data_IF_711655466608
#
_entry.id   IF_711655466608
#
_cell.length_a   1.000
_cell.length_b   1.000
_cell.length_c   1.000
_cell.angle_alpha   90.00
_cell.angle_beta   90.00
_cell.angle_gamma   90.00
#
_symmetry.space_group_name_H-M   'P 1'
#
loop_
_entity.id
_entity.type
_entity.pdbx_description
1 polymer ?
#
# COMPACT_ATOMS: atom_id res chain seq x y z
N UNK A 1 12.10 14.99 20.62
CA UNK A 1 10.38 15.07 19.88
C UNK A 1 9.62 14.85 20.90
N UNK A 2 8.65 15.80 21.73
CA UNK A 2 7.74 15.15 22.83
C UNK A 2 6.74 14.63 22.28
N UNK A 3 5.92 13.63 22.76
CA UNK A 3 5.05 12.89 22.56
C UNK A 3 3.60 13.59 22.15
N UNK A 4 2.73 13.56 21.64
CA UNK A 4 1.60 14.88 21.77
C UNK A 4 0.81 14.20 23.08
N UNK A 5 0.80 12.93 23.44
CA UNK A 5 -0.12 12.97 24.79
C UNK A 5 0.55 13.53 25.52
N UNK A 6 2.34 14.04 25.88
CA UNK A 6 2.67 14.53 26.87
C UNK A 6 2.85 16.34 27.07
N UNK A 7 2.10 16.69 25.74
CA UNK A 7 2.31 18.36 25.08
C UNK A 7 0.99 18.65 26.27
N UNK A 8 1.09 20.02 26.58
CA UNK A 8 0.00 20.95 27.52
C UNK A 8 -1.19 21.31 26.40
N UNK A 9 -1.03 21.09 24.93
CA UNK A 9 -1.82 20.98 23.74
C UNK A 9 -2.82 19.92 23.63
N UNK A 10 -2.41 18.52 24.10
CA UNK A 10 -2.99 17.73 24.44
C UNK A 10 -3.92 17.78 25.71
N UNK A 11 -3.69 18.16 26.77
CA UNK A 11 -4.00 18.23 28.06
C UNK A 11 -5.41 19.47 27.60
N UNK A 12 -4.95 20.17 26.49
CA UNK A 12 -6.01 21.33 26.37
C UNK A 12 -7.17 20.38 25.83
N UNK A 13 -6.84 20.32 24.87
CA UNK A 13 -7.70 19.76 23.79
C UNK A 13 -8.81 18.01 24.79
N UNK A 14 -8.30 17.62 25.44
CA UNK A 14 -9.07 16.60 25.99
C UNK A 14 -10.12 17.62 27.43
N UNK A 15 -9.76 18.86 27.96
CA UNK A 15 -10.69 19.60 28.54
C UNK A 15 -11.63 20.23 27.46
N UNK A 16 -11.17 20.24 26.56
CA UNK A 16 -12.36 20.51 25.25
C UNK A 16 -13.17 19.65 25.27
N UNK A 17 -12.89 18.15 24.73
CA UNK A 17 -13.57 16.97 24.70
C UNK A 17 -14.57 16.75 25.67
N UNK A 18 -14.22 16.54 27.02
CA UNK A 18 -15.21 16.64 28.24
C UNK A 18 -16.27 17.42 28.34
N UNK A 19 -15.86 19.14 28.26
CA UNK A 19 -17.10 20.03 28.33
C UNK A 19 -18.14 19.88 26.99
N UNK A 20 -17.35 19.20 25.58
CA UNK A 20 -18.07 19.04 24.49
C UNK A 20 -19.15 17.59 24.44
N UNK A 21 -19.08 17.30 25.74
CA UNK A 21 -20.33 15.85 25.58
C UNK A 21 -21.27 16.24 26.03
N UNK A 22 -21.84 15.22 24.38
CA UNK A 22 -23.27 16.07 24.44
C UNK A 22 -23.46 16.40 23.01
N UNK A 23 -22.48 17.15 22.68
CA UNK A 23 -22.73 17.65 21.36
C UNK A 23 -22.84 16.91 19.97
N UNK A 24 -23.76 17.08 19.41
CA UNK A 24 -23.87 16.37 18.14
C UNK A 24 -24.28 17.03 16.87
N UNK A 25 -23.94 16.17 15.85
CA UNK A 25 -23.48 17.49 14.44
C UNK A 25 -24.99 17.69 14.02
N UNK A 26 -26.02 17.32 14.13
CA UNK A 26 -27.00 17.61 13.82
C UNK A 26 -27.48 19.06 14.58
N UNK A 27 -27.09 19.84 15.98
CA UNK A 27 -26.68 20.64 16.87
C UNK A 27 -26.14 22.00 16.31
N UNK A 28 -25.25 21.50 15.77
CA UNK A 28 -23.56 21.94 15.21
C UNK A 28 -24.30 22.74 14.04
N UNK A 29 -25.04 21.66 12.62
CA UNK A 29 -25.38 22.64 12.10
C UNK A 29 -26.89 23.92 12.26
N UNK A 30 -27.59 23.06 12.88
CA UNK A 30 -28.76 24.04 13.36
C UNK A 30 -28.44 25.76 13.66
N UNK A 31 -27.12 25.50 14.97
CA UNK A 31 -27.03 26.40 15.44
C UNK A 31 -25.28 27.49 14.06
N UNK A 32 -24.92 27.03 13.12
CA UNK A 32 -23.99 27.59 11.85
C UNK A 32 -24.43 27.11 10.90
N UNK A 33 -25.17 27.89 10.17
CA UNK A 33 -25.52 27.55 8.52
C UNK A 33 -24.75 27.18 7.72
N UNK A 34 -23.84 28.32 7.89
CA UNK A 34 -22.26 27.81 7.28
C UNK A 34 -21.49 27.23 7.45
N UNK A 35 -21.50 25.91 8.35
CA UNK A 35 -20.61 25.32 8.85
C UNK A 35 -19.79 24.21 8.01
N UNK A 36 -20.75 23.55 6.84
CA UNK A 36 -20.02 23.47 5.80
C UNK A 36 -18.77 24.03 4.82
N UNK A 37 -19.14 24.88 4.61
CA UNK A 37 -18.39 26.49 4.25
C UNK A 37 -17.01 26.32 5.17
N UNK A 38 -17.00 26.44 6.44
CA UNK A 38 -16.21 26.88 7.66
C UNK A 38 -15.35 25.92 7.55
N UNK A 39 -15.96 24.49 7.65
CA UNK A 39 -14.96 23.24 7.48
C UNK A 39 -14.55 22.37 6.63
N UNK A 40 -14.88 22.98 5.64
CA UNK A 40 -14.88 22.26 4.12
C UNK A 40 -13.41 22.88 3.46
N UNK A 41 -12.71 21.99 2.87
CA UNK A 41 -11.59 22.60 2.18
C UNK A 41 -11.20 21.90 1.07
N UNK A 42 -11.09 22.52 0.42
CA UNK A 42 -10.41 22.26 -1.60
C UNK A 42 -9.12 22.02 -1.48
N UNK A 43 -8.30 21.00 -1.68
CA UNK A 43 -7.35 20.83 -1.75
C UNK A 43 -6.52 20.47 -2.78
N UNK A 44 -5.49 20.92 -3.99
CA UNK A 44 -5.10 20.42 -5.24
C UNK A 44 -6.26 20.73 -6.62
N UNK A 45 -5.92 21.87 -7.51
CA UNK A 45 -6.81 21.94 -8.29
C UNK A 45 -6.53 20.75 -9.74
N UNK A 46 -5.10 19.91 -9.41
CA UNK A 46 -4.86 18.96 -11.05
C UNK A 46 -5.68 18.22 -10.51
N UNK A 47 -6.73 17.68 -11.73
CA UNK A 47 -7.47 16.20 -11.28
C UNK A 47 -8.60 16.31 -10.68
N UNK A 48 -9.31 17.11 -10.93
CA UNK A 48 -10.22 17.82 -9.69
C UNK A 48 -10.32 18.37 -8.51
N UNK A 49 -9.20 17.84 -7.79
CA UNK A 49 -8.85 18.41 -6.67
C UNK A 49 -9.71 17.58 -5.43
N UNK A 50 -9.26 17.62 -4.17
CA UNK A 50 -9.95 16.99 -2.87
C UNK A 50 -10.74 17.93 -2.09
N UNK A 51 -11.64 17.66 -1.96
CA UNK A 51 -12.57 18.10 -1.03
C UNK A 51 -12.21 17.45 0.81
N UNK A 52 -12.14 18.23 1.43
CA UNK A 52 -11.64 17.60 2.93
C UNK A 52 -12.92 18.44 3.38
N UNK A 53 -13.89 17.38 4.12
CA UNK A 53 -15.55 17.89 4.64
C UNK A 53 -14.92 17.47 5.81
N UNK A 54 -14.78 18.10 7.34
CA UNK A 54 -14.76 18.46 8.42
C UNK A 54 -16.04 18.59 9.26
N UNK A 55 -17.04 19.25 8.32
CA UNK A 55 -18.12 19.89 9.05
C UNK A 55 -19.12 18.74 10.05
N UNK A 56 -18.82 17.63 9.21
CA UNK A 56 -19.97 16.67 10.47
C UNK A 56 -18.59 15.99 11.35
N UNK A 57 -17.64 16.46 11.69
CA UNK A 57 -17.05 15.86 12.72
C UNK A 57 -17.62 16.72 14.39
N UNK A 58 -17.02 16.31 15.26
CA UNK A 58 -17.39 16.78 16.47
C UNK A 58 -16.85 18.03 16.86
N UNK A 59 -16.55 19.27 16.08
CA UNK A 59 -15.40 20.38 16.20
C UNK A 59 -16.16 21.60 16.34
N UNK A 60 -16.10 22.62 16.95
CA UNK A 60 -16.13 23.64 17.07
C UNK A 60 -14.69 24.26 16.52
N UNK A 61 -14.95 26.02 17.14
CA UNK A 61 -13.72 26.70 16.46
C UNK A 61 -12.96 26.66 17.85
N UNK A 62 -13.34 26.61 18.79
CA UNK A 62 -12.01 25.67 20.12
C UNK A 62 -11.39 24.84 19.72
N UNK A 63 -12.32 23.48 19.48
CA UNK A 63 -11.75 22.25 18.94
C UNK A 63 -10.99 22.05 17.43
N UNK A 64 -11.15 23.32 16.85
CA UNK A 64 -9.98 23.11 15.84
C UNK A 64 -8.96 23.78 15.73
N UNK A 65 -9.07 25.35 16.29
CA UNK A 65 -7.87 25.69 16.92
C UNK A 65 -7.02 25.13 17.76
N UNK A 66 -7.30 24.19 18.82
CA UNK A 66 -6.26 23.42 19.43
C UNK A 66 -6.04 22.10 19.00
N UNK A 67 -6.57 21.65 17.92
CA UNK A 67 -5.89 20.75 16.77
C UNK A 67 -4.88 21.30 15.93
N UNK A 68 -4.77 22.68 15.65
CA UNK A 68 -3.88 23.24 14.79
C UNK A 68 -2.68 23.33 15.81
N UNK A 69 -3.06 23.95 17.15
CA UNK A 69 -2.21 24.28 18.00
C UNK A 69 -1.03 23.12 18.71
N UNK A 70 -2.07 21.83 18.82
CA UNK A 70 -1.16 20.47 18.72
C UNK A 70 -0.32 19.87 17.49
N UNK A 71 -0.96 20.01 16.51
CA UNK A 71 0.22 19.60 15.23
C UNK A 71 1.34 20.31 14.97
N UNK A 72 0.95 21.72 15.71
CA UNK A 72 2.10 22.77 15.62
C UNK A 72 2.89 22.51 17.08
N UNK A 73 2.54 22.18 17.98
CA UNK A 73 3.24 21.87 19.06
C UNK A 73 4.20 20.59 19.16
N UNK A 74 3.21 19.62 18.37
CA UNK A 74 3.98 17.97 17.74
C UNK A 74 4.96 17.99 16.16
N UNK A 75 5.11 19.27 15.69
CA UNK A 75 6.21 20.03 14.89
C UNK A 75 5.77 18.55 13.59
N UNK A 76 4.66 18.63 13.27
CA UNK A 76 4.34 18.08 11.96
C UNK A 76 4.66 18.28 10.78
N UNK A 77 4.84 19.64 10.75
CA UNK A 77 5.52 20.41 9.43
C UNK A 77 7.10 19.71 8.98
N UNK A 78 7.72 19.98 10.27
CA UNK A 78 9.38 19.96 9.79
C UNK A 78 9.36 17.99 9.77
N UNK A 79 8.11 17.09 10.68
CA UNK A 79 8.34 16.00 10.35
C UNK A 79 8.12 15.67 8.98
N UNK A 80 7.20 16.07 8.03
CA UNK A 80 7.13 15.72 6.59
C UNK A 80 7.93 16.28 6.02
N UNK A 81 8.65 17.27 6.16
CA UNK A 81 9.88 17.87 5.75
C UNK A 81 10.81 16.48 5.62
N UNK A 82 11.26 16.47 7.08
CA UNK A 82 12.69 15.43 7.55
C UNK A 82 12.17 13.96 6.60
N UNK A 83 10.75 13.16 6.35
CA UNK A 83 9.75 12.28 5.29
C UNK A 83 10.22 12.81 3.71
N UNK A 84 10.23 13.91 3.72
CA UNK A 84 10.36 14.00 2.24
C UNK A 84 12.04 14.29 1.74
N UNK A 85 13.01 14.47 2.69
CA UNK A 85 14.02 14.18 2.59
C UNK A 85 14.98 12.94 3.12
N UNK A 86 14.12 12.30 3.41
CA UNK A 86 14.96 10.72 3.85
C UNK A 86 15.32 10.52 5.12
N UNK A 87 15.18 11.43 5.86
CA UNK A 87 15.90 11.22 6.91
C UNK A 87 14.85 10.04 8.23
N UNK A 88 15.79 9.37 8.48
CA UNK A 88 15.36 8.14 9.77
C UNK A 88 14.29 8.34 10.07
N UNK A 89 13.23 9.14 10.34
CA UNK A 89 11.79 9.62 10.95
C UNK A 89 11.22 8.35 11.83
N UNK A 90 11.35 7.18 11.44
CA UNK A 90 10.76 5.54 11.59
C UNK A 90 11.63 5.43 12.29
N UNK A 91 11.27 6.00 14.01
CA UNK A 91 12.37 5.38 15.01
C UNK A 91 12.21 4.46 15.47
N UNK A 92 11.55 3.81 15.45
CA UNK A 92 11.19 1.57 16.31
C UNK A 92 12.30 1.13 15.10
N UNK A 93 12.42 1.55 13.63
CA UNK A 93 13.44 0.38 13.23
C UNK A 93 14.06 1.06 12.89
N UNK A 94 14.70 2.89 13.23
CA UNK A 94 15.74 3.57 12.94
C UNK A 94 16.10 3.93 10.99
N UNK A 95 14.94 3.93 10.40
CA UNK A 95 15.32 4.11 8.80
C UNK A 95 13.80 5.25 8.18
N UNK A 96 14.41 5.46 6.97
CA UNK A 96 13.41 6.06 6.34
C UNK A 96 11.98 6.08 6.18
N UNK A 97 11.20 6.65 6.18
CA UNK A 97 9.54 6.36 5.55
C UNK A 97 9.22 7.37 4.11
N UNK A 98 9.91 6.25 3.29
CA UNK A 98 9.70 7.61 1.89
C UNK A 98 8.35 6.90 0.93
N UNK A 99 7.67 6.29 1.23
CA UNK A 99 6.51 5.65 0.42
C UNK A 99 6.18 6.69 -0.72
N UNK A 100 6.25 8.28 -0.14
CA UNK A 100 6.04 9.31 -1.17
C UNK A 100 6.94 9.29 -2.57
N UNK A 101 8.23 8.61 -2.08
CA UNK A 101 9.10 8.14 -3.33
C UNK A 101 8.56 7.56 -4.58
N UNK A 102 7.87 6.89 -3.89
CA UNK A 102 7.08 5.31 -4.92
C UNK A 102 6.58 6.82 -6.30
N UNK A 103 5.70 7.46 -5.56
CA UNK A 103 4.56 8.25 -6.85
C UNK A 103 4.85 9.23 -7.09
N UNK A 104 6.06 9.89 -6.46
CA UNK A 104 6.62 10.98 -7.35
C UNK A 104 6.79 11.11 -8.64
N UNK A 105 6.39 12.47 -9.18
CA UNK A 105 6.88 12.90 -10.97
C UNK A 105 7.94 12.42 -10.97
N UNK A 106 8.73 12.32 -12.55
CA UNK A 106 9.91 12.70 -12.48
C UNK A 106 10.79 14.37 -12.61
N UNK A 107 11.70 13.74 -12.03
CA UNK A 107 12.18 15.30 -11.60
C UNK A 107 11.67 15.60 -10.26
N UNK A 108 11.19 15.01 -9.46
CA UNK A 108 10.54 16.21 -8.34
C UNK A 108 11.90 15.49 -7.44
N UNK A 109 12.66 14.70 -7.41
CA UNK A 109 13.85 14.31 -6.32
C UNK A 109 13.85 14.25 -4.91
N UNK A 110 12.54 13.50 -4.59
CA UNK A 110 11.86 13.20 -3.17
C UNK A 110 12.92 11.63 -2.64
N UNK A 111 13.50 12.22 -1.32
CA UNK A 111 14.60 10.90 -1.31
C UNK A 111 16.07 10.93 -2.01
N UNK A 112 16.53 12.16 -3.03
CA UNK A 112 17.33 12.19 -4.04
C UNK A 112 17.44 11.54 -5.24
N UNK A 113 18.17 12.05 -6.10
CA UNK A 113 18.25 11.39 -7.48
C UNK A 113 18.16 9.89 -7.20
N UNK A 114 19.29 9.43 -6.57
CA UNK A 114 19.10 7.96 -6.53
C UNK A 114 18.49 7.43 -6.13
N UNK A 115 17.44 7.56 -4.94
CA UNK A 115 16.59 6.71 -4.87
C UNK A 115 14.96 7.26 -6.36
N UNK A 116 15.20 8.42 -6.62
CA UNK A 116 14.22 8.14 -7.83
C UNK A 116 14.49 7.25 -9.28
N UNK A 117 15.79 7.29 -9.62
CA UNK A 117 16.63 6.55 -10.56
C UNK A 117 16.05 4.93 -9.96
N UNK A 118 16.47 4.45 -9.05
CA UNK A 118 15.81 2.93 -8.82
C UNK A 118 14.56 2.69 -8.32
N UNK A 119 13.61 3.73 -8.04
CA UNK A 119 12.33 3.66 -7.91
C UNK A 119 11.90 3.67 -9.55
N UNK A 120 11.98 4.44 -10.46
CA UNK A 120 11.52 4.43 -12.04
C UNK A 120 12.07 3.33 -13.06
N UNK A 121 13.11 3.26 -12.47
CA UNK A 121 13.68 1.74 -13.09
C UNK A 121 12.91 0.23 -12.80
N UNK A 122 12.83 -0.01 -11.05
CA UNK A 122 12.07 -0.86 -10.94
C UNK A 122 10.46 -0.68 -11.37
N UNK A 123 10.00 0.85 -11.29
CA UNK A 123 8.71 0.43 -11.97
C UNK A 123 8.44 -0.13 -13.54
N UNK A 124 9.81 0.12 -14.50
CA UNK A 124 9.89 0.58 -15.64
C UNK A 124 9.40 -1.13 -16.08
N UNK A 125 10.26 -1.87 -15.29
CA UNK A 125 10.21 -3.43 -15.57
C UNK A 125 9.07 -4.01 -14.92
N UNK A 126 8.50 -3.11 -13.55
CA UNK A 126 7.08 -3.85 -13.37
C UNK A 126 6.17 -3.94 -14.70
N UNK A 127 6.19 -2.50 -14.89
CA UNK A 127 5.46 -2.24 -16.19
C UNK A 127 5.37 -3.11 -17.04
N UNK A 128 6.83 -3.16 -17.94
CA UNK A 128 7.11 -4.37 -18.86
C UNK A 128 6.83 -5.78 -18.96
N UNK A 129 7.07 -6.20 -17.55
CA UNK A 129 6.28 -7.72 -17.43
C UNK A 129 4.84 -8.06 -17.65
N UNK A 130 4.19 -6.66 -16.73
CA UNK A 130 2.79 -6.51 -16.84
C UNK A 130 2.10 -6.87 -18.47
N UNK A 131 2.95 -5.65 -19.27
CA UNK A 131 2.21 -5.96 -20.68
C UNK A 131 2.71 -7.32 -21.28
N UNK A 132 3.71 -7.77 -21.01
CA UNK A 132 4.09 -8.98 -21.74
C UNK A 132 2.79 -9.80 -21.09
N UNK A 133 2.91 -9.86 -19.70
CA UNK A 133 1.58 -11.37 -19.55
C UNK A 133 0.60 -11.24 -19.77
N UNK A 134 0.03 -9.51 -19.86
CA UNK A 134 -1.34 -8.79 -20.40
C UNK A 134 -1.33 -9.48 -22.28
N UNK A 135 -0.73 -9.15 -22.71
CA UNK A 135 -0.29 -9.33 -24.24
C UNK A 135 0.20 -10.26 -24.99
N UNK A 136 0.68 -10.97 -24.27
CA UNK A 136 1.21 -12.51 -24.67
C UNK A 136 0.33 -13.40 -25.22
N UNK A 137 -0.99 -12.96 -24.89
CA UNK A 137 -1.79 -14.12 -25.26
C UNK A 137 -1.99 -15.52 -24.01
N UNK A 138 -0.79 -16.03 -23.58
CA UNK A 138 -0.43 -16.56 -23.46
C UNK A 138 -1.15 -17.40 -21.64
N UNK A 139 -1.11 -15.96 -21.00
CA UNK A 139 -1.70 -16.79 -19.72
C UNK A 139 -3.13 -16.19 -19.65
N UNK A 140 -4.10 -16.86 -18.90
CA UNK A 140 -5.10 -16.60 -18.41
C UNK A 140 -5.71 -16.08 -16.73
N UNK A 141 -4.71 -16.38 -16.38
CA UNK A 141 -4.42 -15.97 -14.67
C UNK A 141 -2.93 -15.71 -14.38
N UNK A 142 -3.71 -14.70 -13.26
CA UNK A 142 -2.56 -14.46 -12.36
C UNK A 142 -2.48 -14.62 -10.72
N UNK A 143 -2.20 -15.39 -10.18
CA UNK A 143 -1.94 -15.74 -8.48
C UNK A 143 -1.33 -14.88 -7.63
N UNK A 144 -1.30 -14.03 -6.88
CA UNK A 144 -0.98 -13.75 -5.69
C UNK A 144 -1.00 -14.36 -4.74
N UNK A 145 -0.10 -14.81 -4.10
CA UNK A 145 0.41 -15.13 -2.77
C UNK A 145 1.17 -14.35 -1.84
N UNK A 146 0.12 -14.19 -0.93
CA UNK A 146 1.19 -12.81 -0.15
C UNK A 146 0.17 -12.79 1.12
N UNK A 147 0.40 -12.09 2.08
CA UNK A 147 -0.67 -11.89 3.54
C UNK A 147 -0.05 -10.34 4.07
N UNK A 148 -1.01 -9.66 4.55
CA UNK A 148 -1.40 -8.38 5.45
C UNK A 148 -1.13 -7.37 3.91
N UNK A 149 0.06 -6.31 4.24
CA UNK A 149 0.55 -5.65 3.34
C UNK A 149 0.73 -6.32 1.77
N UNK A 150 0.79 -7.15 1.66
CA UNK A 150 1.31 -8.09 0.10
C UNK A 150 -0.19 -8.52 -0.25
N UNK A 151 -1.06 -8.37 0.52
CA UNK A 151 -2.35 -8.99 -0.12
C UNK A 151 -3.54 -7.86 0.00
N UNK A 152 -3.63 -7.22 0.85
CA UNK A 152 -4.30 -6.16 1.13
C UNK A 152 -4.89 -5.20 0.86
N UNK A 153 -3.53 -4.23 0.11
CA UNK A 153 -3.60 -3.24 -0.87
C UNK A 153 -3.78 -3.92 -2.25
N UNK A 154 -3.01 -4.74 -3.02
CA UNK A 154 -3.37 -5.37 -4.24
C UNK A 154 -5.08 -5.58 -4.01
N UNK A 155 -5.55 -6.61 -3.71
CA UNK A 155 -6.82 -7.10 -3.67
C UNK A 155 -7.81 -6.19 -3.86
N UNK A 156 -7.56 -5.10 -2.73
CA UNK A 156 -8.35 -4.14 -2.87
C UNK A 156 -8.39 -3.10 -4.02
N UNK A 157 -7.65 -2.61 -4.31
CA UNK A 157 -7.19 -1.98 -5.85
C UNK A 157 -8.31 -2.81 -6.91
N UNK A 158 -7.48 -4.24 -7.20
CA UNK A 158 -8.32 -5.11 -8.20
C UNK A 158 -9.61 -5.27 -8.27
N UNK A 159 -10.17 -5.25 -7.21
CA UNK A 159 -11.85 -4.97 -6.83
C UNK A 159 -12.22 -3.85 -6.80
N UNK A 160 -11.35 -2.40 -6.63
CA UNK A 160 -12.07 -1.84 -6.97
C UNK A 160 -12.16 -1.14 -8.53
N UNK A 161 -10.58 -1.61 -9.18
CA UNK A 161 -10.89 -1.28 -10.25
C UNK A 161 -11.58 -2.11 -11.36
N UNK A 162 -12.59 -3.67 -11.08
CA UNK A 162 -13.03 -4.67 -11.81
C UNK A 162 -13.32 -3.98 -13.04
N UNK A 163 -14.22 -2.85 -12.48
CA UNK A 163 -15.35 -2.36 -13.84
C UNK A 163 -14.58 -2.16 -15.16
N UNK A 164 -13.13 -1.36 -14.83
CA UNK A 164 -11.57 -0.72 -15.88
C UNK A 164 -11.05 -2.21 -16.27
N UNK A 165 -10.88 -3.33 -15.57
CA UNK A 165 -9.93 -4.22 -15.92
C UNK A 165 -10.80 -5.29 -17.16
N UNK A 166 -9.23 -5.78 -17.45
CA UNK A 166 -9.55 -6.30 -19.53
C UNK A 166 -9.85 -7.74 -18.72
N UNK A 167 -10.62 -8.76 -19.54
CA UNK A 167 -11.10 -9.77 -19.13
C UNK A 167 -10.18 -10.92 -18.62
N UNK A 168 -8.90 -10.62 -19.21
CA UNK A 168 -7.58 -11.41 -18.87
C UNK A 168 -6.24 -10.94 -19.26
N UNK A 169 -5.62 -11.52 -18.54
CA UNK A 169 -5.55 -12.26 -17.43
C UNK A 169 -6.38 -11.98 -16.26
N UNK A 170 -7.20 -12.73 -15.57
CA UNK A 170 -8.21 -12.99 -14.21
C UNK A 170 -6.81 -12.43 -13.31
N UNK A 171 -7.47 -11.80 -12.09
CA UNK A 171 -6.23 -11.93 -10.78
C UNK A 171 -7.03 -12.37 -9.52
N UNK A 172 -6.43 -13.14 -9.06
CA UNK A 172 -6.35 -14.05 -7.68
C UNK A 172 -6.05 -13.77 -6.52
N UNK A 173 -6.08 -13.75 -5.47
CA UNK A 173 -5.62 -13.85 -4.48
C UNK A 173 -5.35 -14.85 -3.30
N UNK A 174 -4.08 -14.93 -2.77
CA UNK A 174 -4.55 -16.17 -1.64
C UNK A 174 -3.52 -15.73 -0.62
N UNK A 175 -4.35 -15.49 0.43
CA UNK A 175 -3.59 -14.88 1.79
C UNK A 175 -3.66 -15.59 2.76
N UNK A 176 -4.46 -16.42 2.96
CA UNK A 176 -4.78 -17.54 3.99
C UNK A 176 -3.90 -19.04 4.14
N UNK A 177 -3.04 -19.40 5.07
CA UNK A 177 -2.57 -19.93 5.15
C UNK A 177 -3.79 -21.83 5.10
N UNK A 178 -5.09 -21.78 5.28
CA UNK A 178 -5.94 -22.68 4.95
C UNK A 178 -5.73 -23.03 3.27
N UNK A 179 -5.25 -24.33 3.51
CA UNK A 179 -5.38 -24.97 1.81
C UNK A 179 -6.60 -24.86 1.26
N UNK A 180 -7.61 -24.72 1.57
CA UNK A 180 -9.24 -24.35 1.11
C UNK A 180 -8.66 -22.88 0.14
N UNK A 181 -8.47 -22.31 0.90
CA UNK A 181 -8.47 -21.00 -0.42
C UNK A 181 -7.60 -21.21 -1.27
N UNK A 182 -6.06 -21.57 -1.08
CA UNK A 182 -5.49 -21.78 -2.19
C UNK A 182 -6.23 -23.17 -3.48
N UNK A 183 -6.80 -24.29 -2.75
CA UNK A 183 -7.37 -25.47 -3.53
C UNK A 183 -8.71 -24.68 -4.03
N UNK A 184 -9.40 -23.98 -3.85
CA UNK A 184 -10.52 -23.79 -4.19
C UNK A 184 -10.13 -22.46 -5.74
N UNK A 185 -8.44 -21.99 -4.96
CA UNK A 185 -8.17 -21.26 -6.91
C UNK A 185 -7.37 -21.96 -7.55
N UNK A 186 -6.99 -23.07 -7.35
CA UNK A 186 -6.35 -23.89 -7.90
C UNK A 186 -7.11 -24.30 -8.96
N UNK A 187 -8.60 -25.19 -8.44
CA UNK A 187 -9.43 -26.10 -8.86
C UNK A 187 -9.66 -25.34 -10.62
N UNK A 188 -9.63 -24.10 -10.17
CA UNK A 188 -10.41 -23.69 -11.76
C UNK A 188 -9.24 -23.34 -12.75
N UNK A 189 -8.34 -23.45 -12.84
CA UNK A 189 -6.50 -23.09 -13.39
C UNK A 189 -5.81 -24.11 -14.19
N UNK A 190 -5.50 -23.71 -15.36
CA UNK A 190 -4.89 -23.93 -16.03
C UNK A 190 -3.21 -24.20 -15.80
N UNK A 191 -2.06 -25.15 -15.44
CA UNK A 191 -0.62 -24.51 -15.15
C UNK A 191 -0.17 -23.58 -16.13
N UNK A 192 0.11 -23.92 -17.70
CA UNK A 192 0.42 -23.68 -18.80
C UNK A 192 -0.20 -22.20 -19.18
N UNK A 193 -1.30 -21.65 -18.21
CA UNK A 193 -1.83 -20.45 -18.63
C UNK A 193 -1.86 -19.50 -17.39
N UNK A 194 -1.03 -19.86 -16.24
CA UNK A 194 -1.18 -19.10 -14.68
C UNK A 194 0.36 -18.51 -14.63
N UNK A 195 0.19 -17.54 -14.18
CA UNK A 195 1.24 -16.76 -13.61
C UNK A 195 1.10 -16.68 -12.15
N UNK A 196 2.39 -17.31 -11.20
CA UNK A 196 2.05 -17.01 -9.63
C UNK A 196 2.88 -15.74 -9.10
N UNK A 197 2.68 -14.91 -8.51
CA UNK A 197 3.39 -13.63 -7.79
C UNK A 197 3.43 -14.04 -6.28
N UNK A 198 4.92 -14.43 -6.31
CA UNK A 198 5.31 -14.59 -4.74
C UNK A 198 5.52 -13.30 -3.71
N UNK A 199 4.55 -13.07 -2.97
CA UNK A 199 5.02 -11.47 -2.43
C UNK A 199 5.24 -11.59 -0.98
N UNK A 200 6.38 -11.55 -0.44
CA UNK A 200 6.84 -11.55 0.37
C UNK A 200 8.73 -11.19 0.58
N UNK A 201 8.04 -9.65 1.65
CA UNK A 201 9.42 -8.68 1.69
C UNK A 201 10.49 -9.29 2.19
N UNK A 202 10.31 -10.34 3.09
CA UNK A 202 11.61 -11.31 3.66
C UNK A 202 11.97 -12.25 2.43
N UNK A 203 10.57 -12.65 2.03
CA UNK A 203 11.05 -14.02 1.63
C UNK A 203 10.71 -15.20 2.16
N UNK A 204 10.97 -15.41 3.85
CA UNK A 204 10.37 -16.00 4.79
C UNK A 204 9.29 -16.01 5.96
N UNK A 205 8.48 -15.24 5.50
CA UNK A 205 6.70 -15.34 5.55
C UNK A 205 6.32 -16.82 5.75
N UNK A 206 5.97 -17.41 6.83
CA UNK A 206 5.84 -19.09 6.85
C UNK A 206 4.77 -19.37 6.34
N UNK A 207 3.58 -18.84 6.29
CA UNK A 207 2.60 -18.99 5.91
C UNK A 207 2.17 -18.48 4.55
N UNK A 208 3.05 -17.78 3.43
CA UNK A 208 3.44 -17.46 2.01
C UNK A 208 4.54 -18.68 1.00
N UNK A 209 5.04 -18.78 2.32
CA UNK A 209 5.99 -19.89 1.55
C UNK A 209 5.55 -20.78 1.32
N UNK A 210 4.97 -21.37 2.75
CA UNK A 210 3.66 -23.26 2.55
C UNK A 210 3.32 -22.52 1.05
N UNK A 211 2.14 -21.94 1.16
CA UNK A 211 1.06 -21.55 -0.32
C UNK A 211 2.14 -21.37 -1.46
N UNK A 212 3.28 -20.86 -1.58
CA UNK A 212 4.34 -20.81 -3.09
C UNK A 212 4.92 -22.17 -3.13
N UNK A 213 5.08 -22.95 -1.95
CA UNK A 213 5.60 -24.24 -2.26
C UNK A 213 4.54 -25.54 -2.42
N UNK A 214 3.17 -25.24 -2.18
CA UNK A 214 1.81 -26.23 -2.45
C UNK A 214 1.30 -25.43 -4.23
N UNK A 215 1.54 -24.71 -4.31
CA UNK A 215 1.32 -23.82 -6.00
C UNK A 215 2.31 -24.40 -6.77
N UNK A 216 3.59 -24.46 -6.06
CA UNK A 216 4.63 -24.80 -7.18
C UNK A 216 4.35 -26.20 -7.58
N UNK A 217 4.11 -27.57 -6.30
CA UNK A 217 4.01 -28.74 -6.49
C UNK A 217 2.59 -28.68 -7.32
N UNK A 218 1.79 -28.17 -7.12
CA UNK A 218 0.50 -28.50 -7.94
C UNK A 218 0.81 -27.82 -9.76
N UNK A 219 1.62 -26.47 -10.07
CA UNK A 219 1.92 -26.78 -11.05
C UNK A 219 2.81 -28.19 -11.94
N UNK A 220 3.42 -28.68 -11.07
CA UNK A 220 4.32 -29.42 -11.31
C UNK A 220 3.59 -30.96 -12.03
N UNK A 221 2.74 -31.17 -10.89
CA UNK A 221 2.24 -32.43 -10.94
C UNK A 221 1.09 -32.15 -11.99
N UNK A 222 0.80 -31.10 -12.17
CA UNK A 222 -0.55 -30.86 -13.28
C UNK A 222 0.43 -30.75 -14.60
N UNK A 223 1.68 -31.24 -14.93
CA UNK A 223 2.59 -30.80 -16.24
C UNK A 223 3.22 -30.19 -16.54
N UNK A 224 3.29 -29.20 -15.69
CA UNK A 224 4.12 -27.61 -16.26
C UNK A 224 5.51 -28.06 -16.01
N UNK A 225 6.29 -27.81 -16.73
CA UNK A 225 7.83 -27.63 -17.27
C UNK A 225 8.91 -26.75 -16.77
N UNK A 226 8.30 -25.61 -17.19
CA UNK A 226 8.90 -24.37 -16.88
C UNK A 226 8.54 -23.05 -15.80
N UNK A 227 9.06 -23.65 -14.70
CA UNK A 227 8.67 -22.35 -13.87
C UNK A 227 9.12 -21.11 -13.80
N UNK A 228 10.31 -20.87 -14.57
CA UNK A 228 10.75 -19.63 -14.79
C UNK A 228 9.77 -18.48 -15.45
N UNK A 229 8.62 -19.20 -16.81
CA UNK A 229 8.06 -17.93 -16.85
C UNK A 229 6.74 -18.26 -16.42
N UNK A 230 6.61 -18.28 -15.34
CA UNK A 230 4.98 -19.09 -14.45
C UNK A 230 5.22 -18.70 -13.30
N UNK A 231 6.65 -18.00 -12.78
CA UNK A 231 6.87 -17.95 -11.40
C UNK A 231 7.70 -16.65 -10.89
N UNK A 232 7.24 -15.50 -10.48
CA UNK A 232 8.01 -14.40 -10.27
C UNK A 232 7.78 -14.13 -8.72
N UNK A 233 8.76 -13.65 -8.18
CA UNK A 233 9.36 -13.08 -6.53
C UNK A 233 8.68 -11.41 -7.03
N UNK A 234 8.21 -10.96 -5.27
CA UNK A 234 7.83 -9.61 -5.08
C UNK A 234 8.30 -9.21 -3.68
N UNK A 235 10.15 -8.97 -3.65
CA UNK A 235 10.64 -9.42 -2.90
C UNK A 235 11.88 -8.26 -2.50
N UNK A 236 12.33 -7.75 -1.57
CA UNK A 236 14.28 -7.46 -0.81
C UNK A 236 14.90 -8.32 -1.04
N UNK A 237 14.49 -9.69 -0.86
CA UNK A 237 15.08 -10.85 -0.82
C UNK A 237 15.53 -12.35 -2.23
N UNK A 238 16.54 -10.56 -2.96
CA UNK A 238 16.52 -12.18 -4.12
C UNK A 238 17.48 -13.35 -4.13
N UNK A 239 18.23 -13.52 -2.88
CA UNK A 239 18.86 -14.36 -3.02
C UNK A 239 17.65 -16.30 -2.15
N UNK A 240 16.98 -15.40 -1.23
CA UNK A 240 16.07 -16.38 -1.45
C UNK A 240 14.92 -16.74 -1.93
N UNK A 241 14.46 -15.75 -2.91
CA UNK A 241 14.18 -16.38 -4.50
C UNK A 241 14.75 -17.08 -4.97
N UNK A 242 16.09 -16.89 -6.01
CA UNK A 242 16.99 -17.21 -6.06
C UNK A 242 17.16 -19.03 -6.03
N UNK A 243 16.86 -19.21 -4.21
CA UNK A 243 17.09 -20.58 -3.85
C UNK A 243 15.89 -20.86 -3.63
N UNK A 244 14.78 -20.54 -3.78
CA UNK A 244 13.77 -21.47 -4.22
C UNK A 244 13.33 -21.47 -5.69
N UNK A 245 13.86 -21.51 -6.75
CA UNK A 245 14.36 -21.48 -8.02
C UNK A 245 13.04 -20.10 -8.65
N UNK A 246 13.10 -19.09 -8.22
CA UNK A 246 12.12 -18.00 -9.14
C UNK A 246 13.59 -16.83 -9.84
N UNK A 247 13.86 -16.90 -10.55
CA UNK A 247 14.60 -16.02 -11.40
C UNK A 247 13.52 -14.48 -12.05
N UNK A 248 12.58 -14.53 -12.11
CA UNK A 248 12.09 -13.04 -11.99
C UNK A 248 11.76 -12.63 -10.35
N UNK A 249 12.80 -11.31 -10.25
CA UNK A 249 12.46 -10.67 -9.34
C UNK A 249 12.06 -9.13 -9.47
N UNK A 250 11.12 -8.91 -8.40
CA UNK A 250 10.88 -7.34 -8.68
C UNK A 250 10.86 -7.08 -7.11
N UNK A 251 11.68 -6.31 -7.07
CA UNK A 251 12.09 -5.32 -5.81
C UNK A 251 11.57 -4.57 -4.86
N UNK A 252 11.96 -4.10 -3.72
CA UNK A 252 11.55 -2.88 -3.09
C UNK A 252 12.17 -2.98 -2.10
N UNK A 253 12.03 -1.70 -1.07
CA UNK A 253 13.49 -1.01 -0.69
C UNK A 253 12.68 -1.10 1.00
N UNK A 254 14.29 -1.03 1.99
CA UNK A 254 13.07 -1.02 3.72
C UNK A 254 12.58 0.27 4.08
N UNK A 255 12.36 1.08 3.53
CA UNK A 255 12.05 2.50 3.60
C UNK A 255 10.05 2.12 3.29
N UNK A 256 10.03 1.03 2.79
CA UNK A 256 8.49 0.60 2.62
C UNK A 256 7.54 -0.45 3.21
N UNK A 257 6.84 0.38 4.31
CA UNK A 257 6.11 -0.41 5.40
C UNK A 257 4.78 -0.53 4.28
N UNK A 258 4.23 -2.05 4.65
CA UNK A 258 3.71 -3.23 4.14
C UNK A 258 2.32 -2.40 3.74
N UNK A 259 1.20 -2.02 4.89
CA UNK A 259 0.32 -1.37 4.62
C UNK A 259 0.59 0.10 3.69
N UNK A 260 1.82 0.25 2.89
CA UNK A 260 1.91 1.41 2.24
C UNK A 260 2.58 0.98 1.03
N UNK A 261 2.59 -0.75 0.79
CA UNK A 261 3.46 -1.06 -0.28
C UNK A 261 2.69 -0.91 -1.58
N UNK A 262 1.53 -0.97 -1.67
CA UNK A 262 0.27 -1.19 -2.69
C UNK A 262 1.62 -0.43 -4.51
N UNK A 263 2.22 0.55 -3.75
CA UNK A 263 3.01 1.63 -5.05
C UNK A 263 3.87 1.01 -5.10
N UNK A 264 4.84 -0.19 -4.78
CA UNK A 264 6.01 -0.91 -5.10
C UNK A 264 5.90 -1.69 -5.68
N UNK A 265 6.61 -2.57 -5.96
CA UNK A 265 6.47 -4.08 -6.49
C UNK A 265 5.44 -5.04 -6.00
N UNK A 266 5.00 -5.25 -4.75
CA UNK A 266 3.67 -5.47 -4.51
C UNK A 266 2.36 -5.27 -5.01
N UNK A 267 2.02 -3.90 -5.62
CA UNK A 267 1.18 -3.72 -6.61
C UNK A 267 1.43 -4.41 -7.79
N UNK A 268 1.71 -5.19 -8.16
CA UNK A 268 2.14 -5.78 -9.82
C UNK A 268 1.04 -7.01 -9.78
N UNK A 269 0.17 -7.49 -9.24
CA UNK A 269 -0.97 -7.94 -9.28
C UNK A 269 -1.95 -7.34 -9.96
#
# INVERSE_FOLDING_TARGET
>A
MTLPPETPQWAALQRLVEVGQGSNVAAAFANDPQRFERYSFRVGEAAGGLLLDLSHERIDEAVFTALIDLLEAARVREGLAAMWAGEPINRTEGRAALHVALRQPRGSGIGGAAIEAQVLAERERMLTFAEWVRGSGEYDDVVNIGIGGSDLGPAMAAQALRDYAAATPRVHFVSNVDGHELAAVLSGLKPHHTVFLIASKTFTTAETMMNAHSAREWFVRQGGVDTTRHLAALTSNRAAAADFGIETTFGFWDWVGGRYSLWSAIGLP
#
